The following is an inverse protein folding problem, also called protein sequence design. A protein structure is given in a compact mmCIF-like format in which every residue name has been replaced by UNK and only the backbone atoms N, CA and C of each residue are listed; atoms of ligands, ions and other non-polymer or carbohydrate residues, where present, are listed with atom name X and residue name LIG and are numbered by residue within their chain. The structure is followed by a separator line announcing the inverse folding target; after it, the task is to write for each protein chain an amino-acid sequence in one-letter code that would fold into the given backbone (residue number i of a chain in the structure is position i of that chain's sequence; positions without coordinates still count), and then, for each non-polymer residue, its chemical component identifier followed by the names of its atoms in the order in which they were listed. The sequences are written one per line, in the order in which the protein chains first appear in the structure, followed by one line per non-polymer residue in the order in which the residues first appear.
data_IF_405983395146
#
_entry.id   IF_405983395146
#
_cell.length_a   1.000
_cell.length_b   1.000
_cell.length_c   1.000
_cell.angle_alpha   90.00
_cell.angle_beta   90.00
_cell.angle_gamma   90.00
#
_symmetry.space_group_name_H-M   'P 1'
#
loop_
_entity.id
_entity.type
_entity.pdbx_description
1 polymer ?
#
# COMPACT_ATOMS: atom_id res chain seq x y z
N UNK A 1 8.85 -11.47 22.31
CA UNK A 1 7.87 -12.01 21.88
C UNK A 1 8.31 -12.58 20.26
N UNK A 2 7.48 -13.38 20.12
CA UNK A 2 8.22 -14.15 18.35
C UNK A 2 6.76 -13.06 17.54
N UNK A 3 7.70 -12.67 16.47
CA UNK A 3 6.79 -11.56 15.66
C UNK A 3 6.49 -12.08 14.34
N UNK A 4 5.57 -12.03 13.60
CA UNK A 4 5.03 -12.60 12.12
C UNK A 4 5.57 -12.24 10.95
N UNK A 5 6.34 -12.88 10.71
CA UNK A 5 7.75 -12.94 9.40
C UNK A 5 6.75 -12.00 8.78
N UNK A 6 6.08 -11.95 8.08
CA UNK A 6 4.69 -11.58 6.95
C UNK A 6 4.58 -9.97 7.58
N UNK A 7 4.48 -9.94 9.11
CA UNK A 7 4.17 -7.89 8.88
C UNK A 7 5.63 -7.55 9.80
N UNK A 8 6.27 -8.51 9.89
CA UNK A 8 8.42 -7.60 10.08
C UNK A 8 8.43 -7.42 8.85
N UNK A 9 8.31 -8.20 8.10
CA UNK A 9 9.01 -7.70 6.48
C UNK A 9 8.13 -7.40 5.44
N UNK A 10 6.84 -6.80 5.85
CA UNK A 10 5.85 -6.42 5.22
C UNK A 10 6.79 -4.89 4.16
N UNK A 11 6.41 -4.70 2.96
CA UNK A 11 7.14 -4.09 2.36
C UNK A 11 7.10 -2.33 2.70
N UNK A 12 7.40 -1.42 2.71
CA UNK A 12 6.91 0.32 3.62
C UNK A 12 7.08 1.16 2.09
N UNK A 13 8.15 0.60 1.46
CA UNK A 13 8.12 1.88 0.12
C UNK A 13 7.45 0.74 -0.90
N UNK A 14 7.16 1.15 -1.91
CA UNK A 14 7.13 0.82 -3.44
C UNK A 14 8.06 0.29 -4.38
N UNK A 15 9.46 0.51 -3.57
CA UNK A 15 10.43 -0.18 -4.16
C UNK A 15 10.79 -1.39 -3.09
N UNK A 16 9.98 -1.60 -2.59
CA UNK A 16 10.17 -3.12 -1.67
C UNK A 16 9.21 -4.50 -2.31
N UNK A 17 8.62 -3.83 -2.83
CA UNK A 17 7.54 -4.45 -3.61
C UNK A 17 8.40 -5.35 -4.58
N UNK A 18 8.40 -7.09 -4.41
CA UNK A 18 8.99 -7.69 -5.25
C UNK A 18 8.20 -8.04 -6.43
N UNK A 19 8.44 -8.09 -7.71
CA UNK A 19 7.58 -8.78 -8.69
C UNK A 19 6.47 -7.28 -9.39
N UNK A 20 5.62 -7.25 -10.72
CA UNK A 20 4.81 -6.57 -10.92
C UNK A 20 5.91 -5.14 -11.25
N UNK A 21 6.52 -5.43 -11.95
CA UNK A 21 7.40 -3.85 -12.13
C UNK A 21 6.82 -2.84 -12.66
N UNK A 22 6.15 -3.21 -13.56
CA UNK A 22 5.10 -2.24 -14.73
C UNK A 22 4.42 -1.50 -13.44
N UNK A 23 3.50 -2.21 -13.04
CA UNK A 23 2.48 -1.23 -11.72
C UNK A 23 3.16 -0.78 -10.91
N UNK A 24 4.21 -1.25 -9.76
CA UNK A 24 4.95 -0.63 -9.46
C UNK A 24 5.40 0.89 -9.49
N UNK A 25 5.97 0.68 -11.36
CA UNK A 25 6.79 1.81 -11.71
C UNK A 25 5.47 3.02 -12.13
N UNK A 26 4.17 2.45 -11.91
CA UNK A 26 3.30 3.07 -12.68
C UNK A 26 2.27 4.09 -11.09
N UNK A 27 2.46 3.29 -10.15
CA UNK A 27 2.18 4.04 -8.77
C UNK A 27 2.79 4.35 -8.45
N UNK A 28 4.61 4.52 -8.36
CA UNK A 28 5.43 5.54 -7.93
C UNK A 28 5.43 6.94 -9.05
N UNK A 29 4.91 6.59 -10.28
CA UNK A 29 4.64 7.63 -11.28
C UNK A 29 3.46 8.76 -10.14
N UNK A 30 2.57 7.97 -10.27
CA UNK A 30 1.31 8.55 -9.73
C UNK A 30 1.65 9.47 -8.34
N UNK A 31 2.20 8.56 -7.51
CA UNK A 31 3.11 8.87 -5.94
C UNK A 31 3.92 10.52 -6.11
N UNK A 32 4.64 10.36 -7.39
CA UNK A 32 5.44 11.14 -7.58
C UNK A 32 4.79 12.94 -8.12
N UNK A 33 3.96 12.86 -8.79
CA UNK A 33 3.15 13.54 -9.32
C UNK A 33 2.03 13.88 -8.39
N UNK A 34 1.99 13.60 -7.56
CA UNK A 34 0.68 13.93 -6.12
C UNK A 34 -0.70 13.70 -7.13
N UNK A 35 -0.63 13.02 -8.13
CA UNK A 35 -1.93 13.00 -8.61
C UNK A 35 -2.52 11.69 -8.90
N UNK A 36 -3.41 11.09 -7.81
CA UNK A 36 -3.66 9.88 -7.73
C UNK A 36 -4.92 9.72 -8.38
N UNK A 37 -5.28 8.90 -9.48
CA UNK A 37 -6.82 8.72 -9.43
C UNK A 37 -7.39 7.45 -8.68
N UNK A 38 -8.59 7.16 -8.85
CA UNK A 38 -9.09 6.22 -8.11
C UNK A 38 -8.83 4.58 -8.59
N UNK A 39 -8.17 3.72 -7.85
CA UNK A 39 -7.65 2.49 -7.84
C UNK A 39 -8.30 1.31 -7.66
N UNK A 40 -8.66 0.37 -8.45
CA UNK A 40 -8.45 -0.89 -7.80
C UNK A 40 -7.56 -1.72 -7.88
N UNK A 41 -7.29 -3.02 -6.27
CA UNK A 41 -5.84 -3.44 -6.67
C UNK A 41 -6.79 -4.61 -6.48
N UNK A 42 -6.83 -5.60 -7.67
CA UNK A 42 -6.87 -6.90 -8.35
C UNK A 42 -6.24 -7.90 -8.22
N UNK A 43 -6.49 -9.17 -8.14
CA UNK A 43 -5.26 -10.55 -7.57
C UNK A 43 -5.49 -11.27 -6.80
N UNK A 44 -4.55 -12.29 -7.31
CA UNK A 44 -5.08 -13.33 -5.94
C UNK A 44 -4.67 -12.68 -4.54
N UNK A 45 -4.44 -14.05 -3.27
CA UNK A 45 -3.99 -13.78 -2.20
C UNK A 45 -2.63 -13.11 -2.05
N UNK A 46 -2.57 -12.76 -1.38
CA UNK A 46 -0.51 -12.51 -0.83
C UNK A 46 -0.09 -12.05 -2.08
N UNK A 47 -0.99 -11.71 -2.88
CA UNK A 47 0.20 -10.63 -4.07
C UNK A 47 0.69 -9.18 -3.93
N UNK A 48 0.46 -8.27 -2.63
CA UNK A 48 0.98 -7.42 -1.97
C UNK A 48 -0.26 -6.43 -2.58
N UNK A 49 -1.54 -6.47 -2.81
CA UNK A 49 -2.25 -5.40 -3.02
C UNK A 49 -2.38 -4.27 -1.95
N UNK A 50 -2.90 -4.95 -0.71
CA UNK A 50 -3.06 -4.07 0.29
C UNK A 50 -1.49 -3.22 0.95
N UNK A 51 -0.81 -4.02 0.80
CA UNK A 51 1.08 -3.54 0.70
C UNK A 51 1.07 -2.49 0.20
N UNK A 52 0.63 -2.13 -1.36
CA UNK A 52 0.95 -1.56 -2.04
C UNK A 52 0.15 -0.41 -2.05
N UNK A 53 -1.11 -0.64 -1.49
CA UNK A 53 -2.01 0.86 -1.52
C UNK A 53 -1.41 1.61 -0.16
N UNK A 54 -1.23 0.75 0.87
CA UNK A 54 -0.33 1.58 2.07
C UNK A 54 1.06 1.81 1.79
N UNK A 55 1.67 1.50 1.01
CA UNK A 55 3.17 2.22 0.90
C UNK A 55 2.78 3.56 -0.46
N UNK A 56 2.09 3.28 -1.00
CA UNK A 56 1.56 4.44 -1.72
C UNK A 56 0.86 5.63 -0.72
N UNK A 57 0.18 5.25 -0.04
CA UNK A 57 -0.31 6.40 0.76
C UNK A 57 0.60 7.15 2.24
N UNK A 58 1.90 6.16 2.41
CA UNK A 58 3.10 6.67 2.97
C UNK A 58 3.86 7.37 2.58
N UNK A 59 4.27 6.78 1.04
CA UNK A 59 5.42 7.68 0.31
C UNK A 59 4.78 9.09 0.14
N UNK A 60 3.18 9.19 -0.38
CA UNK A 60 2.47 10.57 -0.86
C UNK A 60 2.48 11.32 0.13
N UNK A 61 2.22 10.97 1.44
CA UNK A 61 2.14 12.00 2.65
C UNK A 61 3.44 11.84 3.70
N UNK A 62 4.22 10.96 3.64
CA UNK A 62 5.20 11.12 4.44
C UNK A 62 4.99 10.74 6.01
N UNK A 63 5.30 11.66 7.09
CA UNK A 63 5.33 11.55 8.33
C UNK A 63 3.71 11.58 8.41
N UNK A 64 2.64 12.20 8.20
CA UNK A 64 1.72 12.93 8.28
C UNK A 64 0.55 11.59 7.94
N UNK A 65 1.25 10.54 6.71
CA UNK A 65 0.48 9.52 6.41
C UNK A 65 -0.83 9.02 7.41
N UNK A 66 -1.18 8.85 8.62
CA UNK A 66 -1.95 8.52 9.32
C UNK A 66 -3.12 9.41 9.45
N UNK A 67 -2.74 10.72 9.23
CA UNK A 67 -3.41 11.60 9.68
C UNK A 67 -4.82 11.67 7.93
N UNK A 68 -3.71 11.36 7.13
CA UNK A 68 -4.41 11.45 5.85
C UNK A 68 -5.27 10.34 5.46
N UNK A 69 -5.54 9.41 5.86
CA UNK A 69 -5.40 7.58 5.05
C UNK A 69 -6.46 7.09 6.55
N UNK A 70 -7.18 6.62 5.58
CA UNK A 70 -8.58 5.53 6.44
C UNK A 70 -8.43 4.61 5.61
N UNK A 71 -7.80 3.01 6.57
CA UNK A 71 -8.08 1.85 6.13
C UNK A 71 -9.80 1.51 6.82
N UNK A 72 -10.17 0.72 5.89
CA UNK A 72 -11.64 -0.02 6.20
C UNK A 72 -11.32 -1.11 4.98
N UNK A 73 -11.70 -1.98 6.35
CA UNK A 73 -11.75 -3.94 5.92
C UNK A 73 -13.31 -4.47 6.24
N UNK A 74 -12.96 -5.74 6.08
CA UNK A 74 -14.08 -6.59 6.18
C UNK A 74 -14.49 -6.73 7.33
N UNK A 75 -13.96 -6.75 8.37
CA UNK A 75 -13.45 -6.58 10.06
C UNK A 75 -14.02 -5.38 10.31
N UNK A 76 -14.00 -4.42 10.23
CA UNK A 76 -14.45 -3.39 10.15
C UNK A 76 -15.97 -3.14 10.28
N UNK A 77 -16.70 -2.78 11.87
CA UNK A 77 -18.11 -3.06 11.56
C UNK A 77 -19.00 -1.68 10.80
N UNK A 78 -20.23 -2.57 9.43
CA UNK A 78 -20.53 -1.56 8.87
C UNK A 78 -21.52 -1.53 10.14
N UNK A 79 -21.34 -0.32 10.89
CA UNK A 79 -22.60 -0.12 12.04
C UNK A 79 -22.18 0.85 12.82
#
# INVERSE_FOLDING_TARGET
MQEIWTEKYRPQKLSDVVGQKDIVERLSSYVRSGNLPHLMFAGPAGTGKTTSALAMAKEMYGESWRNNFIELNASDERG
#
